data_IF_791485237854
#
_entry.id   IF_791485237854
#
_cell.length_a   1.000
_cell.length_b   1.000
_cell.length_c   1.000
_cell.angle_alpha   90.00
_cell.angle_beta   90.00
_cell.angle_gamma   90.00
#
_symmetry.space_group_name_H-M   'P 1'
#
loop_
_entity.id
_entity.type
_entity.pdbx_description
1 polymer ?
#
# COMPACT_ATOMS: atom_id res chain seq x y z
N UNK A 1 -2.15 0.78 -4.63
CA UNK A 1 -3.14 1.48 -5.11
C UNK A 1 -2.86 1.07 -6.75
N UNK A 2 -3.75 0.23 -7.25
CA UNK A 2 -3.20 -0.49 -8.56
C UNK A 2 -3.08 0.36 -9.79
N UNK A 3 -3.68 1.51 -9.89
CA UNK A 3 -3.49 2.39 -10.82
C UNK A 3 -2.11 3.10 -11.01
N UNK A 4 -1.52 3.47 -9.78
CA UNK A 4 -0.40 3.69 -9.63
C UNK A 4 0.85 2.55 -9.59
N UNK A 5 0.34 1.47 -9.43
CA UNK A 5 1.08 0.25 -9.38
C UNK A 5 1.13 -0.02 -10.87
N UNK A 6 0.40 -0.01 -11.54
CA UNK A 6 0.88 -0.42 -13.16
C UNK A 6 1.19 0.62 -14.33
N UNK A 7 1.40 1.82 -13.36
CA UNK A 7 2.14 3.13 -14.16
C UNK A 7 3.36 3.04 -14.10
N UNK A 8 3.62 2.61 -12.55
CA UNK A 8 5.29 2.21 -12.37
C UNK A 8 6.06 1.06 -12.84
N UNK A 9 5.06 0.07 -13.16
CA UNK A 9 5.05 -1.29 -14.03
C UNK A 9 5.49 -1.21 -15.11
N UNK A 10 4.67 -0.42 -16.00
CA UNK A 10 4.62 -0.03 -17.58
C UNK A 10 6.11 0.97 -17.58
N UNK A 11 6.22 1.83 -16.63
CA UNK A 11 7.32 2.91 -17.28
C UNK A 11 8.82 1.60 -16.80
N UNK A 12 8.91 0.97 -16.07
CA UNK A 12 9.77 0.13 -15.41
C UNK A 12 10.04 -0.92 -16.97
N UNK A 13 9.02 -1.27 -17.87
CA UNK A 13 9.21 -1.74 -18.91
C UNK A 13 9.95 -1.24 -19.72
N UNK A 14 9.28 -0.02 -20.04
CA UNK A 14 9.40 0.67 -21.18
C UNK A 14 10.64 1.27 -21.34
N UNK A 15 11.32 1.70 -20.26
CA UNK A 15 12.72 2.56 -19.84
C UNK A 15 13.77 0.68 -20.13
N UNK A 16 13.29 -0.10 -20.35
CA UNK A 16 13.85 -1.56 -19.87
C UNK A 16 14.76 -1.10 -18.65
N UNK A 17 13.99 -1.21 -17.12
CA UNK A 17 15.10 -1.12 -16.15
C UNK A 17 15.45 -2.15 -15.58
N UNK A 18 16.48 -2.37 -15.63
CA UNK A 18 17.27 -3.99 -15.46
C UNK A 18 17.69 -4.35 -13.90
N UNK A 19 17.48 -5.44 -13.16
CA UNK A 19 18.02 -5.67 -12.04
C UNK A 19 16.53 -5.78 -11.04
N UNK A 20 16.81 -5.86 -9.87
CA UNK A 20 15.71 -5.70 -8.98
C UNK A 20 15.27 -4.96 -8.60
N UNK A 21 13.93 -4.28 -8.52
CA UNK A 21 13.51 -3.26 -8.03
C UNK A 21 12.01 -3.08 -7.30
N UNK A 22 11.55 -2.45 -6.02
CA UNK A 22 10.15 -3.23 -5.45
C UNK A 22 9.41 -1.95 -5.81
N UNK A 23 7.89 -2.30 -5.89
CA UNK A 23 7.00 -1.27 -6.67
C UNK A 23 5.87 -1.63 -5.50
N UNK A 24 5.65 -0.56 -4.55
CA UNK A 24 4.48 -0.61 -4.01
C UNK A 24 4.30 1.29 -3.37
N UNK A 25 3.27 1.56 -2.54
CA UNK A 25 2.76 2.39 -2.20
C UNK A 25 4.37 2.52 -0.94
N UNK A 26 4.47 4.13 -0.81
CA UNK A 26 5.26 4.48 -0.27
C UNK A 26 5.22 4.62 1.41
N UNK A 27 3.96 4.16 1.81
CA UNK A 27 3.70 4.49 3.46
C UNK A 27 3.65 3.28 3.82
N UNK A 28 4.83 2.75 4.95
CA UNK A 28 4.37 1.96 5.84
C UNK A 28 3.14 1.71 6.84
N UNK A 29 2.40 1.10 6.31
CA UNK A 29 0.77 1.59 7.74
C UNK A 29 0.41 -0.48 7.47
N UNK A 30 -0.04 -0.82 8.94
CA UNK A 30 -0.74 -1.32 9.14
C UNK A 30 -2.09 -1.94 8.47
N UNK A 31 -3.15 -2.74 8.82
CA UNK A 31 -3.96 -3.04 8.60
C UNK A 31 -5.33 -2.18 9.32
N UNK A 32 -5.03 -2.45 10.60
CA UNK A 32 -5.68 -1.69 11.34
C UNK A 32 -5.65 0.58 11.49
N UNK A 33 -4.16 0.58 10.81
CA UNK A 33 -3.81 1.92 10.85
C UNK A 33 -4.89 2.23 9.56
N UNK A 34 -5.20 1.78 8.47
CA UNK A 34 -5.21 1.91 7.16
C UNK A 34 -7.12 2.11 7.23
N UNK A 35 -7.53 0.59 7.84
CA UNK A 35 -8.86 0.59 8.23
C UNK A 35 -9.62 1.88 9.29
N UNK A 36 -8.67 2.25 9.95
CA UNK A 36 -9.02 3.69 10.71
C UNK A 36 -9.18 4.86 10.21
N UNK A 37 -8.66 4.88 8.72
CA UNK A 37 -8.04 5.89 8.11
C UNK A 37 -9.02 5.95 6.95
N UNK A 38 -9.58 4.82 6.57
CA UNK A 38 -10.78 4.27 5.93
C UNK A 38 -11.95 4.92 6.18
N UNK A 39 -12.31 4.38 7.97
CA UNK A 39 -13.38 5.31 8.13
C UNK A 39 -13.76 6.30 8.63
N UNK A 40 -12.45 6.98 8.90
CA UNK A 40 -12.30 8.89 8.55
C UNK A 40 -12.87 9.43 7.67
N UNK A 41 -12.55 8.80 6.64
CA UNK A 41 -12.43 9.53 5.51
C UNK A 41 -14.59 9.29 4.62
N UNK A 42 -14.63 7.85 5.42
CA UNK A 42 -16.49 7.92 5.24
C UNK A 42 -17.68 8.13 6.39
N UNK A 43 -16.48 8.65 6.77
CA UNK A 43 -17.46 8.51 8.65
C UNK A 43 -17.91 7.58 9.08
N UNK A 44 -17.52 6.44 8.97
CA UNK A 44 -18.10 5.35 9.99
C UNK A 44 -17.65 5.20 11.44
N UNK A 45 -18.19 4.42 11.98
CA UNK A 45 -17.76 3.77 13.24
C UNK A 45 -16.51 2.68 13.47
N UNK A 46 -15.55 4.26 13.77
CA UNK A 46 -14.30 3.45 14.07
C UNK A 46 -14.65 2.23 15.02
N UNK A 47 -15.34 2.15 15.95
CA UNK A 47 -15.44 1.35 17.23
C UNK A 47 -15.69 -0.33 17.02
N UNK A 48 -16.46 0.15 15.87
CA UNK A 48 -16.49 -1.35 14.85
C UNK A 48 -15.32 -2.52 14.47
N UNK A 49 -14.32 -1.30 14.53
CA UNK A 49 -12.95 -1.75 14.03
C UNK A 49 -12.00 -2.41 15.72
N UNK A 50 -11.60 -3.61 15.32
CA UNK A 50 -11.27 -4.44 16.39
C UNK A 50 -9.76 -4.76 16.10
N UNK A 51 -8.50 -4.27 16.81
CA UNK A 51 -7.27 -4.69 16.52
C UNK A 51 -7.07 -6.01 17.18
N UNK A 52 -6.38 -6.57 16.46
CA UNK A 52 -5.93 -7.70 16.57
C UNK A 52 -4.30 -8.34 15.82
N UNK A 53 -3.32 -9.50 16.62
CA UNK A 53 -2.65 -9.50 16.51
C UNK A 53 -2.48 -10.64 15.19
N UNK A 54 -1.82 -10.83 14.23
CA UNK A 54 -1.40 -12.21 13.50
C UNK A 54 -1.62 -13.16 13.98
N UNK A 55 -0.72 -13.35 14.95
CA UNK A 55 -0.70 -14.67 16.19
C UNK A 55 -1.64 -14.93 16.65
N UNK A 56 -2.69 -14.18 16.81
CA UNK A 56 -4.13 -14.23 17.12
C UNK A 56 -4.96 -14.39 16.16
N UNK A 57 -4.99 -14.79 14.85
CA UNK A 57 -5.31 -14.86 13.55
C UNK A 57 -5.42 -17.12 13.45
N UNK A 58 -6.66 -17.58 13.20
CA UNK A 58 -6.21 -19.13 12.36
C UNK A 58 -5.79 -19.11 11.09
N UNK A 59 -4.38 -18.92 10.73
CA UNK A 59 -3.68 -18.63 9.23
C UNK A 59 -3.84 -20.50 9.27
N UNK A 60 -3.47 -20.75 7.82
CA UNK A 60 -3.21 -22.27 7.35
C UNK A 60 -1.73 -21.99 7.27
N UNK A 61 -0.91 -21.33 6.84
CA UNK A 61 0.46 -20.70 6.42
C UNK A 61 0.61 -19.58 7.48
N UNK A 62 1.99 -19.89 7.76
CA UNK A 62 1.98 -18.55 8.52
C UNK A 62 2.98 -17.84 7.80
N UNK A 63 3.04 -16.39 8.51
CA UNK A 63 2.73 -15.16 7.74
C UNK A 63 3.51 -14.15 8.38
N UNK A 64 4.22 -13.48 7.23
CA UNK A 64 5.04 -12.16 8.22
C UNK A 64 4.57 -11.24 9.41
N UNK A 65 5.17 -10.68 10.16
CA UNK A 65 4.82 -9.85 10.80
C UNK A 65 4.74 -8.12 10.38
N UNK A 66 5.88 -7.91 9.09
CA UNK A 66 6.16 -6.99 8.69
C UNK A 66 6.24 -7.40 6.78
N UNK A 67 5.57 -7.12 6.14
CA UNK A 67 5.69 -7.72 5.14
C UNK A 67 5.69 -5.98 3.73
N UNK A 68 6.12 -5.37 4.38
CA UNK A 68 6.24 -3.59 4.02
C UNK A 68 7.51 -4.16 2.94
N UNK A 69 7.48 -3.32 1.59
CA UNK A 69 8.95 -3.54 0.72
C UNK A 69 9.86 -2.09 1.33
N UNK A 70 10.54 -1.82 0.90
CA UNK A 70 11.56 -0.67 0.86
C UNK A 70 11.59 -0.21 -0.71
N UNK A 71 10.82 0.90 -1.06
CA UNK A 71 10.14 1.36 -2.07
C UNK A 71 11.34 2.24 -2.57
N UNK A 72 12.70 2.37 -1.78
CA UNK A 72 13.42 4.35 -2.07
C UNK A 72 13.96 4.01 -3.27
N UNK A 73 14.10 2.99 -3.99
CA UNK A 73 15.20 2.98 -5.33
C UNK A 73 13.85 3.46 -6.36
N UNK A 74 13.02 3.11 -6.11
CA UNK A 74 11.74 3.56 -7.19
C UNK A 74 11.84 5.11 -7.38
N UNK A 75 11.55 5.29 -5.70
CA UNK A 75 11.36 7.34 -5.15
C UNK A 75 12.45 7.65 -6.20
N UNK A 76 13.58 7.03 -6.06
CA UNK A 76 14.56 7.84 -6.62
C UNK A 76 14.84 7.73 -7.95
N UNK A 77 14.47 6.61 -9.30
CA UNK A 77 14.31 6.58 -10.21
C UNK A 77 13.48 6.17 -11.30
N UNK A 78 12.29 6.17 -10.67
CA UNK A 78 10.99 6.18 -11.40
C UNK A 78 10.37 7.80 -11.51
N UNK A 79 9.85 8.36 -12.89
CA UNK A 79 9.33 9.81 -13.10
C UNK A 79 7.49 9.24 -12.32
N UNK A 80 7.06 8.10 -12.34
CA UNK A 80 5.76 7.74 -11.46
C UNK A 80 6.07 7.21 -10.21
N UNK A 81 6.39 8.35 -9.57
CA UNK A 81 6.71 7.90 -7.92
C UNK A 81 5.61 6.81 -7.17
N UNK A 82 5.81 6.26 -6.16
CA UNK A 82 5.28 5.36 -5.38
C UNK A 82 4.07 6.70 -4.55
N UNK A 83 2.92 6.23 -4.50
CA UNK A 83 2.34 7.25 -3.65
C UNK A 83 2.39 7.26 -1.83
N UNK A 84 1.85 8.08 -1.25
CA UNK A 84 1.64 7.92 -0.16
C UNK A 84 0.41 7.47 0.08
N UNK A 85 -0.32 6.62 1.21
CA UNK A 85 -1.30 5.96 1.13
C UNK A 85 -3.12 7.24 1.53
N UNK A 86 -2.11 8.42 1.88
CA UNK A 86 -3.48 9.16 1.69
C UNK A 86 -3.67 9.73 0.32
N UNK A 87 -2.68 10.14 -0.41
CA UNK A 87 -3.27 10.32 -1.95
C UNK A 87 -3.84 9.35 -2.88
N UNK A 88 -3.13 8.10 -2.64
CA UNK A 88 -4.02 6.66 -2.98
C UNK A 88 -5.38 6.71 -2.23
N UNK A 89 -5.66 6.70 -1.44
CA UNK A 89 -6.99 6.47 -0.32
C UNK A 89 -7.49 7.49 -1.17
N UNK A 90 -7.59 8.79 -1.38
CA UNK A 90 -8.36 10.33 -1.94
C UNK A 90 -8.73 9.83 -3.10
N UNK A 91 -7.79 8.94 -4.15
CA UNK A 91 -7.93 8.29 -5.46
C UNK A 91 -8.81 7.34 -5.79
N UNK A 92 -8.85 6.46 -5.02
CA UNK A 92 -9.47 5.16 -4.81
C UNK A 92 -10.84 5.47 -4.09
N UNK A 93 -11.27 6.44 -3.32
CA UNK A 93 -12.38 7.04 -2.91
C UNK A 93 -13.28 7.92 -3.72
N UNK A 94 -12.79 8.53 -4.51
CA UNK A 94 -13.45 9.57 -5.72
C UNK A 94 -13.66 8.48 -6.88
N UNK A 95 -13.41 7.63 -6.96
CA UNK A 95 -14.27 6.27 -8.04
C UNK A 95 -15.07 5.64 -7.16
N UNK A 96 -15.61 5.70 -6.10
CA UNK A 96 -16.71 5.00 -5.47
C UNK A 96 -17.85 5.84 -5.87
#
# INVERSE_FOLDING_TARGET
>A
YVPNFSKMLIEVATRQISGIIHLAGRTRISRYALAEMIADKLNLDKTLIIPSRIDEMNWKAQRPKDSSLDVSLAVEILEEKPQKIEDSLDLFLSEL
#
